data_IF_616120772453
#
_entry.id   IF_616120772453
#
_cell.length_a   1.000
_cell.length_b   1.000
_cell.length_c   1.000
_cell.angle_alpha   90.00
_cell.angle_beta   90.00
_cell.angle_gamma   90.00
#
_symmetry.space_group_name_H-M   'P 1'
#
loop_
_entity.id
_entity.type
_entity.pdbx_description
1 polymer ?
#
# COMPACT_ATOMS: atom_id res chain seq x y z
N UNK A 1 9.17 -2.19 14.05
CA UNK A 1 9.52 -2.03 12.76
C UNK A 1 8.71 -2.75 11.84
N UNK A 2 8.75 -4.00 11.95
CA UNK A 2 7.62 -4.80 11.25
C UNK A 2 5.94 -4.74 11.48
N UNK A 3 5.61 -4.64 12.28
CA UNK A 3 4.54 -4.73 12.92
C UNK A 3 3.62 -2.98 12.34
N UNK A 4 5.05 -1.79 12.80
CA UNK A 4 4.45 -0.80 11.61
C UNK A 4 4.34 -1.11 10.19
N UNK A 5 5.00 -1.68 9.35
CA UNK A 5 4.85 -2.13 7.77
C UNK A 5 3.60 -3.00 7.85
N UNK A 6 3.48 -3.96 8.60
CA UNK A 6 1.72 -4.75 8.87
C UNK A 6 0.71 -3.79 8.92
N UNK A 7 0.92 -2.96 9.67
CA UNK A 7 -0.37 -2.46 10.35
C UNK A 7 -0.68 -1.34 9.38
N UNK A 8 0.40 -0.24 8.37
CA UNK A 8 0.05 0.49 7.33
C UNK A 8 -0.56 -0.23 6.24
N UNK A 9 -0.28 -1.63 5.95
CA UNK A 9 -0.40 -1.93 4.75
C UNK A 9 0.50 -2.03 3.40
N UNK A 10 1.99 -1.87 4.44
CA UNK A 10 3.15 -1.78 3.44
C UNK A 10 3.48 -3.19 3.27
N UNK A 11 4.39 -3.41 2.32
CA UNK A 11 5.19 -4.75 1.93
C UNK A 11 3.86 -6.27 1.59
N UNK A 12 4.58 -7.04 1.33
CA UNK A 12 4.21 -8.35 0.61
C UNK A 12 2.93 -9.06 1.60
N UNK A 13 2.80 -8.64 2.82
CA UNK A 13 2.38 -9.32 4.01
C UNK A 13 1.25 -10.01 3.81
N UNK A 14 -0.18 -9.56 3.18
CA UNK A 14 -1.35 -10.28 2.85
C UNK A 14 -1.43 -11.25 1.49
N UNK A 15 -0.19 -10.65 0.74
CA UNK A 15 -0.32 -11.59 -0.67
C UNK A 15 0.42 -12.76 -0.13
N UNK A 16 1.63 -13.02 0.41
CA UNK A 16 2.36 -13.81 1.04
C UNK A 16 1.48 -14.92 1.90
N UNK A 17 0.82 -14.28 2.94
CA UNK A 17 -0.69 -15.14 3.57
C UNK A 17 -1.30 -15.62 2.78
N UNK A 18 -1.66 -15.36 1.75
CA UNK A 18 -2.72 -15.56 0.20
C UNK A 18 -2.25 -16.77 -0.21
N UNK A 19 -0.83 -16.18 -0.51
CA UNK A 19 0.25 -17.52 -1.82
C UNK A 19 0.32 -18.51 -0.88
N UNK A 20 1.17 -18.34 0.49
CA UNK A 20 0.84 -19.92 1.42
C UNK A 20 0.53 -20.76 1.53
N UNK A 21 -0.96 -20.08 1.60
CA UNK A 21 -2.41 -21.10 1.63
C UNK A 21 -2.07 -22.37 0.45
N UNK A 22 -1.59 -21.82 -0.72
CA UNK A 22 -1.70 -22.65 -2.10
C UNK A 22 -0.55 -22.86 -2.90
N UNK A 23 0.71 -22.76 -1.92
CA UNK A 23 2.36 -23.09 -1.93
C UNK A 23 1.96 -24.61 -1.20
N UNK A 24 3.15 -25.45 -2.15
CA UNK A 24 3.35 -26.98 -1.30
C UNK A 24 4.89 -26.82 -0.67
N UNK A 25 5.17 -27.49 0.35
CA UNK A 25 6.39 -27.85 0.81
C UNK A 25 7.36 -26.40 0.84
N UNK A 26 8.19 -26.14 0.03
CA UNK A 26 8.97 -25.48 0.77
C UNK A 26 9.07 -24.26 -0.72
N UNK A 27 8.54 -24.02 -1.50
CA UNK A 27 7.14 -23.11 -2.69
C UNK A 27 7.47 -21.95 -2.47
N UNK A 28 8.74 -20.71 -2.92
CA UNK A 28 7.69 -19.30 -2.50
C UNK A 28 6.65 -19.09 -2.59
N UNK A 29 5.64 -18.29 -1.85
CA UNK A 29 4.28 -17.68 -2.05
C UNK A 29 3.72 -17.36 -3.13
N UNK A 30 4.74 -16.71 -3.91
CA UNK A 30 4.46 -16.13 -5.55
C UNK A 30 3.49 -17.37 -6.56
N UNK A 31 4.35 -18.71 -6.39
CA UNK A 31 3.83 -20.21 -6.45
C UNK A 31 2.18 -20.28 -6.70
N UNK A 32 1.77 -20.43 -5.28
CA UNK A 32 0.61 -20.32 -4.73
C UNK A 32 -0.45 -19.68 -5.52
N UNK A 33 -0.24 -18.48 -6.27
CA UNK A 33 -1.52 -17.86 -6.81
C UNK A 33 -1.62 -18.55 -8.01
N UNK A 34 -1.07 -19.40 -8.35
CA UNK A 34 -0.92 -19.85 -9.94
C UNK A 34 -2.14 -21.49 -9.47
N UNK A 35 -2.28 -21.93 -8.23
CA UNK A 35 -2.83 -22.85 -7.42
C UNK A 35 -3.94 -22.27 -7.08
N UNK A 36 -4.21 -20.82 -6.36
CA UNK A 36 -5.50 -20.39 -5.86
C UNK A 36 -6.39 -20.52 -6.66
N UNK A 37 -7.80 -20.53 -6.29
CA UNK A 37 -9.26 -21.13 -6.90
C UNK A 37 -9.39 -19.76 -7.31
N UNK A 38 -9.92 -19.73 -8.24
CA UNK A 38 -10.69 -18.19 -8.56
C UNK A 38 -11.84 -17.49 -8.00
N UNK A 39 -12.35 -18.03 -6.54
CA UNK A 39 -12.80 -17.28 -5.57
C UNK A 39 -11.61 -16.53 -4.67
N UNK A 40 -10.49 -16.59 -4.82
CA UNK A 40 -9.15 -15.76 -3.88
C UNK A 40 -8.97 -14.69 -4.99
N UNK A 41 -9.20 -14.45 -6.60
CA UNK A 41 -8.71 -13.45 -7.77
C UNK A 41 -9.53 -11.92 -6.98
N UNK A 42 -10.15 -11.89 -6.42
CA UNK A 42 -10.71 -10.48 -6.06
C UNK A 42 -10.19 -10.10 -4.17
N UNK A 43 -9.49 -10.97 -3.51
CA UNK A 43 -8.62 -10.66 -2.55
C UNK A 43 -7.12 -10.58 -3.00
N UNK A 44 -6.77 -11.53 -4.10
CA UNK A 44 -5.23 -11.39 -4.45
C UNK A 44 -5.13 -9.80 -4.94
N UNK A 45 -6.17 -9.55 -5.83
CA UNK A 45 -6.03 -8.15 -6.50
C UNK A 45 -6.27 -7.16 -5.66
N UNK A 46 -6.85 -7.22 -4.81
CA UNK A 46 -7.06 -5.94 -3.94
C UNK A 46 -5.48 -6.14 -2.75
N UNK A 47 -5.16 -7.08 -2.52
CA UNK A 47 -3.57 -7.52 -1.61
C UNK A 47 -2.23 -6.87 -2.47
N UNK A 48 -2.83 -6.93 -4.15
CA UNK A 48 -1.57 -6.22 -4.98
C UNK A 48 -1.93 -4.90 -4.63
N UNK A 49 -3.10 -4.54 -4.98
CA UNK A 49 -3.32 -2.81 -4.69
C UNK A 49 -2.66 -2.18 -3.48
N UNK A 50 -2.99 -3.11 -2.44
CA UNK A 50 -2.86 -2.37 -1.22
C UNK A 50 -1.35 -2.38 -1.08
N UNK A 51 -0.48 -3.02 -1.76
CA UNK A 51 0.70 -3.09 -1.88
C UNK A 51 1.27 -2.72 -2.77
N UNK A 52 1.00 -2.43 -3.56
CA UNK A 52 1.59 -0.78 -4.43
C UNK A 52 1.16 0.07 -3.94
N UNK A 53 0.24 0.71 -3.31
CA UNK A 53 0.32 1.34 -2.52
C UNK A 53 0.85 2.00 -1.32
N UNK A 54 1.22 0.99 -0.86
CA UNK A 54 2.37 1.02 0.34
C UNK A 54 3.83 0.78 0.16
N UNK A 55 4.18 0.59 -1.26
CA UNK A 55 5.41 0.61 -1.54
C UNK A 55 5.53 1.96 -2.31
N UNK A 56 5.04 2.63 -2.99
CA UNK A 56 4.58 3.81 -3.18
C UNK A 56 5.04 4.92 -2.43
N UNK A 57 4.52 4.69 -1.04
CA UNK A 57 4.57 5.69 -0.07
C UNK A 57 6.02 5.12 0.42
N UNK A 58 6.21 4.06 0.86
CA UNK A 58 7.16 3.68 1.44
C UNK A 58 8.35 4.35 0.62
N UNK A 59 8.41 4.30 -0.54
CA UNK A 59 9.63 4.57 -1.61
C UNK A 59 9.45 6.31 -1.41
N UNK A 60 8.41 6.92 -1.50
CA UNK A 60 8.29 8.36 -1.54
C UNK A 60 9.29 8.71 -0.02
N UNK A 61 9.15 8.26 1.54
CA UNK A 61 9.44 8.05 2.40
C UNK A 61 11.03 7.71 2.46
N UNK A 62 11.62 7.27 1.59
CA UNK A 62 12.82 6.88 1.41
C UNK A 62 13.31 7.72 0.71
N UNK A 63 12.80 8.16 -0.58
CA UNK A 63 13.40 9.23 -1.34
C UNK A 63 13.28 10.94 -0.28
N UNK A 64 12.87 10.60 0.84
CA UNK A 64 12.59 12.06 1.60
C UNK A 64 12.02 13.28 0.66
N UNK A 65 10.80 12.29 -0.55
CA UNK A 65 9.90 13.39 -1.28
C UNK A 65 8.68 13.76 -0.55
N UNK A 66 8.65 15.49 -0.89
CA UNK A 66 7.84 15.39 1.02
C UNK A 66 6.74 16.04 0.47
N UNK A 67 6.40 15.78 -1.42
CA UNK A 67 4.66 15.76 -1.17
C UNK A 67 4.52 14.69 -2.13
N UNK A 68 3.46 13.64 -2.15
CA UNK A 68 3.26 12.66 -2.61
C UNK A 68 1.74 12.85 -3.13
N UNK A 69 1.78 13.22 -4.19
CA UNK A 69 0.53 13.54 -5.91
C UNK A 69 -0.51 12.62 -5.43
N UNK A 70 -1.32 12.28 -5.27
CA UNK A 70 -2.42 11.69 -5.91
C UNK A 70 -4.49 12.31 -5.62
N UNK A 71 -4.98 11.44 -6.67
CA UNK A 71 -6.09 12.19 -6.57
C UNK A 71 -7.00 10.92 -5.72
N UNK A 72 -6.23 9.60 -5.38
CA UNK A 72 -6.51 9.06 -4.49
C UNK A 72 -7.31 8.98 -3.34
N UNK A 73 -8.45 8.63 -2.58
CA UNK A 73 -8.85 8.97 -0.78
C UNK A 73 -9.27 8.10 -0.43
N UNK A 74 -9.03 6.59 -0.66
CA UNK A 74 -9.09 5.67 -0.49
C UNK A 74 -10.83 5.24 0.01
N UNK A 75 -11.49 5.90 -0.78
CA UNK A 75 -13.06 6.12 -0.66
C UNK A 75 -13.98 4.83 -0.30
N UNK A 76 -12.90 3.63 -0.78
CA UNK A 76 -13.79 2.58 -1.11
C UNK A 76 -12.99 1.36 -0.16
N UNK A 77 -11.77 1.82 -0.26
CA UNK A 77 -10.61 0.69 0.31
C UNK A 77 -10.57 0.24 2.28
N UNK A 78 -11.61 1.23 2.56
CA UNK A 78 -11.62 1.51 4.04
C UNK A 78 -10.67 1.91 5.20
N UNK A 79 -10.57 2.19 6.37
CA UNK A 79 -9.56 2.28 7.32
C UNK A 79 -8.09 1.26 7.56
N UNK A 80 -8.26 0.43 6.59
CA UNK A 80 -6.92 -0.70 6.60
C UNK A 80 -5.90 0.13 5.54
N UNK A 81 -6.65 0.72 4.58
CA UNK A 81 -5.66 1.20 3.29
C UNK A 81 -4.76 1.77 3.63
N UNK A 82 -3.11 1.85 3.39
CA UNK A 82 -2.57 2.71 3.61
C UNK A 82 -2.77 4.73 3.01
N UNK A 83 -3.92 4.47 2.47
CA UNK A 83 -4.41 5.73 1.73
C UNK A 83 -5.21 6.15 2.53
N UNK A 84 -5.94 5.60 3.53
CA UNK A 84 -6.87 6.08 4.21
C UNK A 84 -6.97 7.33 5.38
N UNK A 85 -7.79 7.86 5.63
CA UNK A 85 -7.83 9.38 6.15
C UNK A 85 -6.76 9.24 7.64
N UNK A 86 -7.32 8.12 7.87
CA UNK A 86 -6.30 8.16 9.31
C UNK A 86 -4.79 7.34 9.23
N UNK A 87 -4.79 6.52 8.23
CA UNK A 87 -3.32 6.41 8.11
C UNK A 87 -2.39 7.97 7.22
N UNK A 88 -2.87 8.37 6.57
CA UNK A 88 -2.35 9.99 6.05
C UNK A 88 -1.81 10.63 7.03
N UNK A 89 -2.51 11.02 8.12
CA UNK A 89 -2.72 11.70 9.75
C UNK A 89 -1.51 11.22 10.00
N UNK A 90 -1.22 10.12 9.93
CA UNK A 90 0.09 9.60 11.35
C UNK A 90 1.37 9.70 9.98
N UNK A 91 1.30 9.19 8.73
CA UNK A 91 2.21 9.87 7.94
C UNK A 91 2.73 10.90 7.51
N UNK A 92 1.65 11.73 7.61
CA UNK A 92 2.21 13.08 7.63
C UNK A 92 3.05 13.60 8.89
N UNK A 93 2.55 13.11 10.38
CA UNK A 93 3.03 13.21 11.26
C UNK A 93 4.36 13.06 11.60
N UNK A 94 4.49 11.66 11.57
CA UNK A 94 5.68 11.15 11.70
C UNK A 94 7.09 10.81 10.50
N UNK A 95 6.40 11.43 9.39
CA UNK A 95 7.24 11.32 7.86
C UNK A 95 7.57 12.47 7.47
N UNK A 96 6.39 13.65 7.69
CA UNK A 96 6.43 14.71 7.04
C UNK A 96 6.20 15.43 5.43
N UNK A 97 5.87 13.87 4.80
CA UNK A 97 5.44 13.82 3.62
C UNK A 97 3.77 14.56 3.76
N UNK A 98 3.41 15.00 2.79
CA UNK A 98 2.03 15.45 2.30
C UNK A 98 0.91 15.23 0.97
N UNK A 99 0.08 14.94 1.64
CA UNK A 99 -0.54 14.67 0.33
C UNK A 99 -1.23 15.32 -0.14
N UNK A 100 -0.91 15.33 -1.64
CA UNK A 100 -1.52 16.58 -2.19
C UNK A 100 -2.17 16.30 -3.74
N UNK A 101 -3.21 16.90 -3.93
CA UNK A 101 -3.48 17.02 -5.65
C UNK A 101 -2.97 17.33 -6.30
N UNK A 102 -2.69 16.91 -7.56
CA UNK A 102 -2.49 17.56 -8.71
C UNK A 102 -2.48 19.07 -9.00
N UNK A 103 -3.11 19.67 -9.08
CA UNK A 103 -4.00 20.74 -8.59
C UNK A 103 -2.94 21.86 -7.73
N UNK A 104 -3.28 20.81 -6.20
CA UNK A 104 -2.34 21.83 -5.49
C UNK A 104 -0.93 21.60 -5.66
N UNK A 105 -0.21 20.26 -6.25
CA UNK A 105 1.06 20.19 -6.32
C UNK A 105 1.75 21.24 -7.58
N UNK A 106 0.73 21.70 -8.50
CA UNK A 106 0.72 22.77 -9.69
C UNK A 106 1.17 23.75 -9.04
N UNK A 107 0.24 24.32 -8.45
CA UNK A 107 0.39 25.71 -7.20
C UNK A 107 1.77 25.77 -6.88
N UNK A 108 2.53 24.70 -5.55
CA UNK A 108 3.12 24.59 -5.00
C UNK A 108 4.65 24.78 -5.85
N UNK A 109 4.59 24.03 -6.83
CA UNK A 109 6.01 24.10 -8.14
C UNK A 109 5.77 25.33 -8.95
N UNK A 110 4.79 26.45 -9.06
CA UNK A 110 4.98 27.65 -9.85
C UNK A 110 4.58 28.64 -9.04
N UNK A 111 4.55 28.39 -7.61
CA UNK A 111 4.54 29.71 -6.46
C UNK A 111 6.03 30.14 -6.32
#
# INVERSE_FOLDING_TARGET
>A
MVDKIKNCCCGSYDLEEIGNRYTSGTEHWIKGFKNAPPEENKKIEKAFAEWADGDAIASHIAHRNQYFCTRDQAKNAGQKSVMSKNNRKWLEQDYGIKFVSPEDLAQILTA
#
